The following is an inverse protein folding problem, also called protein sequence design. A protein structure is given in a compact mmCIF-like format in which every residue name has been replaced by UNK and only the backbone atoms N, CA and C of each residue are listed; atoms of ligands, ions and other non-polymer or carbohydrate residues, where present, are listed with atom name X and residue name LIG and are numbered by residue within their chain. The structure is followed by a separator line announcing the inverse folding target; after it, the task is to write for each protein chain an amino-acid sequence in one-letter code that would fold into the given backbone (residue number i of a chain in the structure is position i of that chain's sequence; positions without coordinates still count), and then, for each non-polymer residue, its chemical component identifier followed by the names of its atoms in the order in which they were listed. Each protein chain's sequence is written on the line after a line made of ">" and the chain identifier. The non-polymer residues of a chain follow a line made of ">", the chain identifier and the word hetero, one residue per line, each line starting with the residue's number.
data_IF_898168804971
#
_entry.id   IF_898168804971
#
_cell.length_a   1.000
_cell.length_b   1.000
_cell.length_c   1.000
_cell.angle_alpha   90.00
_cell.angle_beta   90.00
_cell.angle_gamma   90.00
#
_symmetry.space_group_name_H-M   'P 1'
#
loop_
_entity.id
_entity.type
_entity.pdbx_description
1 polymer ?
#
# COMPACT_ATOMS: atom_id res chain seq x y z
N UNK A 1 -1.48 23.11 14.69
CA UNK A 1 -0.10 22.90 14.61
C UNK A 1 -0.18 21.50 15.72
N UNK A 2 -0.25 20.02 14.91
CA UNK A 2 -0.28 19.07 15.84
C UNK A 2 1.44 18.84 15.63
N UNK A 3 1.92 18.52 16.82
CA UNK A 3 2.89 18.03 17.40
C UNK A 3 3.19 16.69 17.16
N UNK A 4 4.05 16.47 16.33
CA UNK A 4 4.27 15.29 15.84
C UNK A 4 4.95 14.40 16.80
N UNK A 5 4.87 13.83 17.54
CA UNK A 5 5.17 12.57 19.09
C UNK A 5 6.25 12.03 18.77
N UNK A 6 6.84 11.85 17.46
CA UNK A 6 7.84 10.71 16.92
C UNK A 6 8.72 12.32 16.65
N UNK A 7 10.14 12.29 16.20
CA UNK A 7 10.87 12.75 15.10
C UNK A 7 10.91 12.05 13.70
N UNK A 8 11.16 12.68 12.67
CA UNK A 8 10.69 12.25 11.67
C UNK A 8 11.73 10.78 11.16
N UNK A 9 12.70 10.99 11.97
CA UNK A 9 13.81 9.55 11.39
C UNK A 9 13.44 8.85 12.65
N UNK A 10 12.56 8.44 13.25
CA UNK A 10 11.77 7.53 14.01
C UNK A 10 10.68 6.77 13.87
N UNK A 11 9.81 7.79 12.67
CA UNK A 11 8.79 7.50 11.96
C UNK A 11 8.97 6.59 10.62
N UNK A 12 10.28 6.57 10.45
CA UNK A 12 10.87 5.55 9.17
C UNK A 12 11.10 4.68 9.65
N UNK A 13 11.68 5.01 11.15
CA UNK A 13 12.48 3.71 11.74
C UNK A 13 11.18 2.83 12.40
N UNK A 14 10.23 3.53 12.70
CA UNK A 14 8.86 2.59 13.29
C UNK A 14 8.49 2.06 11.88
N UNK A 15 8.00 2.81 10.96
CA UNK A 15 7.80 2.33 9.83
C UNK A 15 8.46 0.99 9.48
N UNK A 16 9.63 1.19 9.11
CA UNK A 16 11.07 -0.09 8.64
C UNK A 16 10.75 -0.97 9.34
N UNK A 17 10.96 -1.15 11.35
CA UNK A 17 10.62 -1.72 12.06
C UNK A 17 9.35 -2.60 12.37
N UNK A 18 8.20 -1.97 11.69
CA UNK A 18 6.82 -2.09 11.70
C UNK A 18 6.32 -3.02 10.63
N UNK A 19 6.85 -2.35 9.48
CA UNK A 19 7.30 -3.25 7.98
C UNK A 19 7.88 -4.15 7.87
N UNK A 20 9.19 -4.61 9.41
CA UNK A 20 10.13 -5.61 8.83
C UNK A 20 10.25 -6.77 9.97
N UNK A 21 8.83 -6.29 10.88
CA UNK A 21 8.71 -7.80 11.80
C UNK A 21 10.35 -8.50 12.34
N UNK A 22 10.08 -8.56 13.15
CA UNK A 22 11.83 -8.92 13.87
C UNK A 22 11.22 -10.67 13.55
N UNK A 23 11.40 -11.24 12.58
CA UNK A 23 11.70 -13.06 12.62
C UNK A 23 12.82 -13.22 13.40
N UNK A 24 12.69 -13.83 14.39
CA UNK A 24 14.18 -14.17 15.27
C UNK A 24 13.65 -16.15 14.37
N UNK A 25 14.88 -16.60 13.69
CA UNK A 25 14.89 -17.99 13.29
C UNK A 25 14.15 -18.70 14.52
N UNK A 26 13.13 -19.43 14.83
CA UNK A 26 13.06 -20.57 15.27
C UNK A 26 13.55 -21.42 14.64
N UNK A 27 14.34 -22.07 15.40
CA UNK A 27 15.22 -23.28 15.22
C UNK A 27 14.07 -24.29 15.12
N UNK A 28 13.34 -24.99 14.70
CA UNK A 28 13.17 -26.39 14.35
C UNK A 28 11.98 -26.98 12.85
N UNK A 29 12.75 -27.06 12.02
CA UNK A 29 12.03 -27.98 11.11
C UNK A 29 12.67 -27.42 9.74
N UNK A 30 12.98 -28.54 9.03
CA UNK A 30 13.57 -28.78 7.50
C UNK A 30 12.88 -27.96 6.60
N UNK A 31 12.94 -26.76 6.59
CA UNK A 31 12.15 -25.49 5.70
C UNK A 31 12.76 -26.41 4.23
N UNK A 32 11.33 -26.00 3.44
CA UNK A 32 11.60 -26.86 1.91
C UNK A 32 12.11 -25.94 1.06
N UNK A 33 12.90 -26.29 0.28
CA UNK A 33 13.84 -25.31 -0.49
C UNK A 33 13.00 -24.23 -0.71
N UNK A 34 11.71 -24.34 -1.14
CA UNK A 34 10.87 -23.06 -1.62
C UNK A 34 10.65 -22.92 -0.50
N UNK A 35 10.29 -22.65 0.82
CA UNK A 35 10.26 -22.16 2.13
C UNK A 35 11.36 -20.99 1.76
N UNK A 36 12.98 -21.68 2.13
CA UNK A 36 13.84 -21.07 1.99
C UNK A 36 14.26 -19.98 1.05
N UNK A 37 13.45 -19.97 -0.62
CA UNK A 37 13.48 -19.44 -1.67
C UNK A 37 12.68 -17.74 -1.16
N UNK A 38 11.67 -18.19 -0.77
CA UNK A 38 10.36 -17.31 -0.27
C UNK A 38 11.16 -16.75 0.91
N UNK A 39 11.98 -17.05 1.93
CA UNK A 39 11.80 -16.11 3.21
C UNK A 39 13.40 -15.53 2.29
N UNK A 40 14.21 -15.84 1.61
CA UNK A 40 15.16 -15.02 0.84
C UNK A 40 14.84 -13.50 -0.10
N UNK A 41 13.67 -13.98 -0.87
CA UNK A 41 12.92 -13.15 -1.60
C UNK A 41 12.37 -11.98 -0.60
N UNK A 42 11.67 -12.62 0.73
CA UNK A 42 11.15 -11.25 1.70
C UNK A 42 12.42 -10.83 1.84
N UNK A 43 13.46 -11.79 2.96
CA UNK A 43 14.62 -10.47 3.11
C UNK A 43 15.14 -10.02 2.51
N UNK A 44 15.08 -9.90 0.59
CA UNK A 44 15.51 -9.09 -0.38
C UNK A 44 14.69 -8.02 -0.49
N UNK A 45 13.68 -8.10 -0.15
CA UNK A 45 12.53 -7.31 -0.90
C UNK A 45 12.74 -6.38 0.43
N UNK A 46 12.84 -6.55 1.60
CA UNK A 46 12.81 -5.80 3.07
C UNK A 46 14.25 -4.93 2.44
N UNK A 47 15.23 -5.57 2.82
CA UNK A 47 16.84 -4.61 2.38
C UNK A 47 16.52 -3.41 0.95
N UNK A 48 15.49 -3.96 -0.07
CA UNK A 48 15.98 -2.83 -0.99
C UNK A 48 14.58 -1.96 -0.45
N UNK A 49 13.19 -1.88 -0.17
CA UNK A 49 12.18 -1.12 0.27
C UNK A 49 13.25 -0.19 1.41
N UNK A 50 13.93 -0.50 2.67
CA UNK A 50 14.94 0.23 2.86
C UNK A 50 15.62 1.29 2.22
N UNK A 51 16.02 0.64 1.57
CA UNK A 51 17.40 1.24 0.40
C UNK A 51 15.93 2.35 -0.16
N UNK A 52 15.38 1.86 -0.47
CA UNK A 52 14.20 2.71 -1.44
C UNK A 52 13.92 4.11 -0.73
N UNK A 53 13.63 3.59 0.58
CA UNK A 53 13.35 5.21 1.48
C UNK A 53 14.42 5.86 1.97
N UNK A 54 15.48 5.00 1.98
CA UNK A 54 16.86 5.63 2.64
C UNK A 54 17.05 6.89 1.27
N UNK A 55 17.08 6.47 0.12
CA UNK A 55 18.19 7.11 -1.02
C UNK A 55 16.92 7.70 -2.53
N UNK A 56 16.05 6.93 -2.18
CA UNK A 56 14.99 6.75 -3.40
C UNK A 56 15.38 5.93 -3.94
N UNK A 57 14.09 5.11 -4.87
CA UNK A 57 14.28 4.18 -5.72
C UNK A 57 15.22 4.12 -7.32
N UNK A 58 15.24 5.55 -7.55
CA UNK A 58 16.46 6.03 -9.18
C UNK A 58 17.76 5.54 -8.54
N UNK A 59 18.09 5.85 -7.62
CA UNK A 59 19.73 5.55 -6.82
C UNK A 59 19.77 4.47 -6.23
N UNK A 60 18.61 3.33 -5.98
CA UNK A 60 18.95 2.20 -5.89
C UNK A 60 19.45 1.37 -6.45
N UNK A 61 20.52 0.75 -6.41
CA UNK A 61 20.92 -0.85 -7.71
C UNK A 61 20.87 -2.08 -7.17
N UNK A 62 20.47 -2.83 -7.61
CA UNK A 62 20.66 -4.07 -7.37
C UNK A 62 21.87 -4.94 -7.04
N UNK A 63 22.85 -3.93 -7.24
CA UNK A 63 24.55 -4.22 -6.52
C UNK A 63 24.62 -3.83 -4.89
N UNK A 64 23.52 -3.16 -4.74
CA UNK A 64 23.46 -2.08 -3.43
C UNK A 64 22.57 -3.39 -2.48
N UNK A 65 21.50 -3.52 -2.86
CA UNK A 65 20.30 -4.85 -2.50
C UNK A 65 21.45 -5.79 -2.35
N UNK A 66 22.16 -6.27 -3.09
CA UNK A 66 23.05 -7.79 -2.98
C UNK A 66 23.61 -7.71 -2.14
N UNK A 67 24.61 -6.31 -2.06
CA UNK A 67 25.62 -6.20 -0.37
C UNK A 67 24.89 -5.78 0.83
N UNK A 68 23.89 -5.61 0.80
CA UNK A 68 23.43 -5.17 2.26
C UNK A 68 22.29 -6.46 2.77
N UNK A 69 21.51 -6.89 1.48
CA UNK A 69 21.14 -8.56 1.84
C UNK A 69 22.03 -9.35 2.22
N UNK A 70 23.47 -9.38 1.75
CA UNK A 70 24.46 -9.94 2.29
C UNK A 70 24.62 -11.95 1.34
N UNK A 71 24.13 -11.38 0.10
CA UNK A 71 23.69 -12.41 -1.12
C UNK A 71 24.55 -12.50 -2.25
N UNK A 72 25.01 -12.68 -3.23
CA UNK A 72 25.90 -13.08 -4.14
C UNK A 72 24.73 -12.40 -5.24
N UNK A 73 25.76 -11.33 -5.92
CA UNK A 73 24.73 -10.75 -7.36
C UNK A 73 24.10 -12.17 -8.51
N UNK A 74 24.87 -13.19 -8.46
CA UNK A 74 24.15 -14.23 -9.26
C UNK A 74 23.09 -14.47 -8.36
N UNK A 75 22.70 -14.49 -6.63
CA UNK A 75 21.94 -15.14 -6.55
C UNK A 75 20.59 -14.05 -6.47
N UNK A 76 20.91 -12.84 -6.27
CA UNK A 76 19.98 -11.59 -6.26
C UNK A 76 19.19 -12.05 -7.55
N UNK A 77 20.03 -11.95 -8.62
CA UNK A 77 19.65 -12.42 -9.79
C UNK A 77 18.36 -13.44 -10.41
N UNK A 78 18.90 -14.59 -9.87
CA UNK A 78 17.55 -15.93 -9.43
C UNK A 78 16.51 -15.77 -8.80
N UNK A 79 16.56 -14.59 -7.82
CA UNK A 79 15.19 -14.54 -6.92
C UNK A 79 14.14 -13.11 -8.06
N UNK A 80 15.33 -12.85 -8.20
CA UNK A 80 14.61 -10.85 -9.23
C UNK A 80 14.93 -10.81 -10.34
N UNK A 81 14.44 -10.81 -11.83
CA UNK A 81 15.40 -10.48 -12.73
C UNK A 81 15.78 -8.72 -12.76
N UNK A 82 15.36 -7.43 -12.12
CA UNK A 82 15.56 -6.65 -12.27
C UNK A 82 14.90 -5.88 -10.59
N UNK A 83 15.38 -4.66 -10.65
CA UNK A 83 15.04 -3.78 -9.93
C UNK A 83 13.16 -3.42 -9.84
N UNK A 84 13.02 -3.49 -10.89
CA UNK A 84 11.59 -3.28 -11.18
C UNK A 84 10.67 -4.67 -10.54
N UNK A 85 11.48 -5.92 -10.77
CA UNK A 85 11.09 -7.32 -10.06
C UNK A 85 10.48 -7.03 -8.77
N UNK A 86 11.58 -6.38 -7.90
CA UNK A 86 11.62 -6.28 -7.07
C UNK A 86 10.34 -5.59 -6.30
N UNK A 87 10.86 -4.14 -6.95
CA UNK A 87 9.27 -2.83 -6.36
C UNK A 87 7.51 -4.02 -6.70
N UNK A 88 7.64 -4.25 -8.08
CA UNK A 88 6.54 -4.72 -7.83
C UNK A 88 5.83 -5.80 -7.11
N UNK A 89 7.12 -7.10 -6.61
CA UNK A 89 7.23 -7.37 -5.27
C UNK A 89 6.68 -7.21 -3.82
N UNK A 90 7.23 -5.69 -3.74
CA UNK A 90 7.12 -5.15 -2.50
C UNK A 90 5.97 -4.66 -2.50
N UNK A 91 5.55 -3.97 -3.83
CA UNK A 91 4.20 -3.41 -3.72
C UNK A 91 2.90 -3.92 -4.00
N UNK A 92 2.67 -5.13 -4.69
CA UNK A 92 1.52 -6.19 -4.61
C UNK A 92 1.96 -7.06 -3.40
N UNK A 93 2.83 -7.31 -2.81
CA UNK A 93 2.31 -7.99 -1.11
C UNK A 93 1.64 -6.42 -0.30
N UNK A 94 2.11 -5.46 -0.29
CA UNK A 94 1.60 -4.66 0.36
C UNK A 94 0.29 -4.38 -0.12
N UNK A 95 -0.32 -4.01 -1.15
CA UNK A 95 -1.64 -4.33 -1.57
C UNK A 95 -2.57 -5.32 -0.78
N UNK A 96 -1.77 -6.10 -1.22
CA UNK A 96 -2.71 -7.90 -0.96
C UNK A 96 -2.63 -7.60 0.49
N UNK A 97 -1.81 -7.49 1.48
CA UNK A 97 -1.72 -7.28 2.66
C UNK A 97 -3.10 -6.09 3.49
N UNK A 98 -2.76 -5.38 3.12
CA UNK A 98 -4.17 -4.10 2.94
C UNK A 98 -5.57 -4.88 2.64
N UNK A 99 -5.34 -5.17 1.69
CA UNK A 99 -6.60 -6.23 1.36
C UNK A 99 -6.77 -7.00 2.38
N UNK A 100 -6.17 -7.98 2.78
CA UNK A 100 -6.93 -8.89 4.05
C UNK A 100 -6.70 -8.51 5.24
N UNK A 101 -6.34 -6.87 5.56
CA UNK A 101 -6.71 -6.14 7.28
C UNK A 101 -8.35 -5.43 6.49
N UNK A 102 -8.51 -4.90 5.22
CA UNK A 102 -9.76 -4.29 5.03
C UNK A 102 -10.76 -5.66 4.60
N UNK A 103 -10.78 -6.37 4.98
CA UNK A 103 -11.37 -7.47 4.96
C UNK A 103 -11.99 -8.26 6.11
N UNK A 104 -11.32 -8.08 7.20
CA UNK A 104 -10.84 -8.65 8.31
C UNK A 104 -12.15 -7.51 9.21
N UNK A 105 -11.65 -6.16 9.04
CA UNK A 105 -12.04 -5.25 9.77
C UNK A 105 -13.81 -5.29 9.07
N UNK A 106 -13.98 -5.36 7.88
CA UNK A 106 -15.59 -5.77 7.19
C UNK A 106 -16.06 -7.13 8.26
N UNK A 107 -15.46 -7.67 8.26
CA UNK A 107 -16.32 -8.62 9.44
C UNK A 107 -16.68 -8.30 10.67
N UNK A 108 -15.77 -7.24 11.15
CA UNK A 108 -16.50 -6.73 12.44
C UNK A 108 -17.41 -5.38 12.33
N UNK A 109 -18.34 -5.92 11.69
CA UNK A 109 -19.43 -4.98 11.21
C UNK A 109 -19.10 -3.05 10.08
N UNK A 110 -18.28 -3.20 9.92
CA UNK A 110 -18.16 -2.15 8.77
C UNK A 110 -18.33 -2.00 7.65
N UNK A 111 -19.23 -1.05 7.81
CA UNK A 111 -20.00 -0.38 6.48
C UNK A 111 -19.51 -0.40 5.10
N UNK A 112 -19.88 -1.02 3.87
CA UNK A 112 -19.42 -1.00 2.94
C UNK A 112 -18.34 0.14 2.20
N UNK A 113 -18.86 1.45 3.00
CA UNK A 113 -18.21 2.51 2.10
C UNK A 113 -17.12 2.93 2.81
N UNK A 114 -17.01 2.44 4.24
CA UNK A 114 -15.76 2.63 4.92
C UNK A 114 -15.11 1.87 4.71
N UNK A 115 -15.64 0.50 4.22
CA UNK A 115 -14.72 -0.37 3.45
C UNK A 115 -13.68 -0.42 2.34
N UNK A 116 -14.31 0.21 1.63
CA UNK A 116 -13.99 1.16 -0.02
C UNK A 116 -13.18 2.38 -0.12
N UNK A 117 -13.62 3.11 1.17
CA UNK A 117 -12.64 4.33 0.83
C UNK A 117 -11.65 4.16 2.21
N UNK A 118 -11.30 2.95 3.04
CA UNK A 118 -10.24 3.47 3.73
C UNK A 118 -8.80 2.73 3.25
N UNK A 119 -8.40 2.04 2.38
CA UNK A 119 -7.68 2.00 1.78
C UNK A 119 -7.06 3.00 0.73
N UNK A 120 -7.81 3.76 0.04
CA UNK A 120 -7.80 5.41 -0.62
C UNK A 120 -6.87 6.66 0.63
N UNK A 121 -7.89 6.56 1.62
CA UNK A 121 -7.36 6.92 2.92
C UNK A 121 -6.15 7.04 3.24
N UNK A 122 -5.89 6.00 3.65
CA UNK A 122 -4.54 5.89 3.62
C UNK A 122 -3.30 5.90 3.54
N UNK A 123 -3.59 5.58 2.40
CA UNK A 123 -2.22 6.09 0.84
C UNK A 123 -2.26 7.01 0.71
N UNK A 124 -3.07 8.02 0.64
CA UNK A 124 -3.24 9.42 0.71
C UNK A 124 -2.59 10.20 1.86
N UNK A 125 -3.19 9.73 3.18
CA UNK A 125 -2.41 10.44 4.34
C UNK A 125 -1.03 9.90 4.07
N UNK A 126 -0.64 9.09 4.34
CA UNK A 126 1.00 8.42 4.00
C UNK A 126 1.66 9.21 3.37
N UNK A 127 1.30 9.22 1.85
CA UNK A 127 1.79 10.18 0.61
C UNK A 127 1.83 11.40 1.00
N UNK A 128 1.41 12.04 1.93
CA UNK A 128 1.49 13.13 2.30
C UNK A 128 2.38 13.62 3.12
N UNK A 129 2.14 12.97 4.33
CA UNK A 129 2.77 12.66 5.53
C UNK A 129 4.32 12.30 5.24
N UNK A 130 5.02 11.14 4.41
CA UNK A 130 6.04 11.17 4.30
C UNK A 130 6.64 10.98 2.60
N UNK A 131 6.70 11.90 2.45
CA UNK A 131 7.24 12.33 0.76
C UNK A 131 7.67 10.92 -0.13
N UNK A 132 8.97 10.47 0.94
CA UNK A 132 9.31 9.07 0.08
C UNK A 132 8.52 8.10 -0.03
N UNK A 133 7.76 8.19 0.79
CA UNK A 133 6.40 6.86 0.26
C UNK A 133 5.39 7.44 -0.78
N UNK A 134 5.17 8.82 -0.67
CA UNK A 134 4.56 9.31 -2.08
C UNK A 134 5.52 8.94 -3.50
N UNK A 135 6.62 9.07 -3.35
CA UNK A 135 7.61 9.03 -4.33
C UNK A 135 7.72 7.57 -4.73
N UNK A 136 7.47 6.47 -4.07
CA UNK A 136 7.13 4.78 -3.99
C UNK A 136 5.72 5.14 -4.66
N UNK A 137 4.62 5.82 -4.33
CA UNK A 137 3.27 5.27 -5.02
C UNK A 137 3.49 5.51 -6.62
N UNK A 138 3.89 7.59 -6.66
CA UNK A 138 4.54 7.78 -7.63
C UNK A 138 4.97 7.18 -9.03
N UNK A 139 6.17 6.08 -8.32
CA UNK A 139 6.74 5.25 -9.26
C UNK A 139 6.07 4.26 -10.03
N UNK A 140 5.12 3.58 -8.64
CA UNK A 140 4.31 2.00 -8.98
C UNK A 140 2.94 2.83 -10.02
N UNK A 141 2.37 3.73 -9.45
CA UNK A 141 0.81 4.32 -10.57
C UNK A 141 1.81 4.73 -11.97
N UNK A 142 2.93 5.11 -12.31
CA UNK A 142 3.50 5.97 -13.58
C UNK A 142 4.10 4.95 -13.91
N UNK A 143 4.20 3.43 -13.63
CA UNK A 143 4.93 2.28 -14.75
C UNK A 143 3.34 1.74 -14.71
N UNK A 144 3.28 1.62 -16.31
CA UNK A 144 1.96 1.40 -16.64
C UNK A 144 1.52 -0.62 -16.56
N UNK A 145 2.55 -1.37 -16.06
CA UNK A 145 3.28 -2.99 -16.17
C UNK A 145 2.52 -2.77 -14.59
N UNK A 146 2.91 -1.86 -13.66
CA UNK A 146 2.76 -2.14 -12.38
C UNK A 146 1.19 -1.75 -12.08
N UNK A 147 0.96 -0.45 -12.73
CA UNK A 147 -0.65 -0.10 -12.31
C UNK A 147 -1.74 -1.21 -12.54
N UNK A 148 -1.14 -1.70 -14.08
CA UNK A 148 -2.00 -2.82 -14.49
C UNK A 148 -2.41 -3.79 -13.44
N UNK A 149 -1.16 -3.94 -12.87
CA UNK A 149 -1.31 -5.07 -11.91
C UNK A 149 -2.13 -4.38 -10.19
N UNK A 150 -1.86 -3.18 -9.98
CA UNK A 150 -2.83 -2.69 -9.31
C UNK A 150 -4.33 -2.53 -9.29
N UNK A 151 -4.71 -2.36 -10.84
CA UNK A 151 -5.76 -2.46 -10.94
C UNK A 151 -6.49 -3.73 -11.05
N UNK A 152 -5.77 -4.55 -11.39
CA UNK A 152 -6.20 -5.88 -11.51
C UNK A 152 -6.57 -6.36 -9.92
N UNK A 153 -5.90 -6.17 -8.74
CA UNK A 153 -6.08 -6.56 -7.95
C UNK A 153 -7.05 -5.73 -7.09
N UNK A 154 -7.19 -4.36 -7.23
CA UNK A 154 -8.23 -4.05 -6.62
C UNK A 154 -9.37 -4.45 -7.78
N UNK A 155 -9.64 -4.58 -8.63
CA UNK A 155 -11.14 -4.98 -9.41
C UNK A 155 -11.30 -6.38 -8.92
N UNK A 156 -10.39 -7.56 -8.68
CA UNK A 156 -10.69 -8.55 -7.58
C UNK A 156 -11.10 -8.14 -6.25
N UNK A 157 -10.38 -7.44 -5.70
CA UNK A 157 -11.26 -6.88 -4.04
C UNK A 157 -12.75 -6.25 -4.07
N UNK A 158 -12.65 -5.25 -4.96
CA UNK A 158 -13.85 -4.97 -5.31
C UNK A 158 -15.23 -5.87 -5.41
N UNK A 159 -14.86 -6.37 -6.06
CA UNK A 159 -15.44 -7.89 -7.15
C UNK A 159 -16.47 -8.40 -5.97
N UNK A 160 -15.17 -9.21 -5.11
CA UNK A 160 -15.41 -9.60 -3.57
C UNK A 160 -16.15 -9.36 -2.95
N UNK A 161 -15.69 -8.02 -2.17
CA UNK A 161 -16.72 -6.62 -1.58
C UNK A 161 -17.84 -6.79 -2.15
N UNK A 162 -18.03 -6.30 -3.44
CA UNK A 162 -19.74 -6.10 -3.93
C UNK A 162 -20.37 -7.32 -3.62
N UNK A 163 -19.87 -8.55 -3.81
CA UNK A 163 -20.41 -9.73 -3.75
C UNK A 163 -21.01 -10.59 -2.18
N UNK A 164 -20.37 -9.61 -1.29
CA UNK A 164 -20.99 -9.81 -0.13
C UNK A 164 -21.78 -8.91 0.44
N UNK A 165 -22.48 -7.64 -0.39
CA UNK A 165 -22.91 -6.72 -0.27
C UNK A 165 -24.68 -7.17 -1.23
N UNK A 166 -24.28 -8.22 -1.55
CA UNK A 166 -25.52 -8.48 -2.76
C UNK A 166 -24.85 -7.76 -3.91
N UNK A 167 -24.10 -6.58 -4.25
CA UNK A 167 -23.72 -5.79 -5.63
C UNK A 167 -23.43 -6.53 -6.39
N UNK A 168 -23.88 -7.55 -7.23
CA UNK A 168 -23.76 -8.01 -8.63
C UNK A 168 -22.53 -6.77 -9.74
N UNK A 169 -21.44 -6.69 -9.81
CA UNK A 169 -20.91 -6.10 -10.92
C UNK A 169 -20.95 -6.65 -12.23
N UNK A 170 -20.46 -6.01 -13.53
CA UNK A 170 -19.09 -6.54 -14.08
C UNK A 170 -18.35 -6.27 -13.94
N UNK A 171 -17.23 -7.09 -13.90
CA UNK A 171 -15.86 -7.07 -13.53
C UNK A 171 -15.40 -6.18 -14.69
N UNK A 172 -15.35 -6.11 -16.03
CA UNK A 172 -14.91 -5.09 -16.98
C UNK A 172 -15.13 -3.83 -16.47
N UNK A 173 -16.05 -3.53 -16.32
CA UNK A 173 -16.60 -2.33 -15.41
C UNK A 173 -16.62 -1.86 -14.53
N UNK A 174 -15.83 -2.89 -13.41
CA UNK A 174 -15.21 -2.28 -12.04
C UNK A 174 -13.67 -2.02 -12.59
N UNK A 175 -12.83 -2.67 -13.49
CA UNK A 175 -11.70 -2.35 -14.28
C UNK A 175 -12.04 -1.20 -14.99
N UNK A 176 -12.55 -1.03 -15.76
CA UNK A 176 -12.49 0.56 -15.79
C UNK A 176 -12.96 1.81 -14.55
N UNK A 177 -13.78 1.64 -13.77
CA UNK A 177 -13.81 2.28 -12.56
C UNK A 177 -12.43 2.82 -11.93
N UNK A 178 -11.99 1.43 -11.54
CA UNK A 178 -10.38 1.67 -10.84
C UNK A 178 -9.30 1.83 -11.79
N UNK A 179 -9.24 2.24 -13.05
CA UNK A 179 -8.42 2.50 -13.98
C UNK A 179 -8.31 4.17 -13.95
N UNK A 180 -9.58 4.46 -13.67
CA UNK A 180 -9.85 6.24 -13.57
C UNK A 180 -9.70 6.56 -11.92
N UNK A 181 -10.40 5.78 -10.74
CA UNK A 181 -9.82 6.06 -9.61
C UNK A 181 -8.71 6.69 -9.37
N UNK A 182 -7.78 4.89 -9.71
CA UNK A 182 -6.28 5.52 -9.30
C UNK A 182 -5.54 6.53 -10.33
N UNK A 183 -6.19 6.54 -11.05
CA UNK A 183 -5.27 7.48 -12.01
C UNK A 183 -5.86 9.05 -11.39
N UNK A 184 -7.21 9.14 -10.83
CA UNK A 184 -6.89 10.48 -9.91
C UNK A 184 -5.88 10.47 -8.67
N UNK A 185 -5.69 9.18 -8.13
CA UNK A 185 -5.44 9.28 -7.04
C UNK A 185 -3.66 9.36 -6.97
N UNK A 186 -3.01 9.12 -8.30
CA UNK A 186 -1.81 9.42 -8.83
C UNK A 186 -1.52 10.91 -9.02
N UNK A 187 -2.65 11.63 -9.22
CA UNK A 187 -2.60 12.56 -9.71
C UNK A 187 -2.66 13.90 -8.47
N UNK A 188 -3.02 13.07 -7.24
CA UNK A 188 -3.36 13.91 -5.88
C UNK A 188 -1.69 13.63 -5.44
N UNK A 189 -1.52 12.28 -5.58
CA UNK A 189 -0.19 12.17 -4.87
C UNK A 189 1.11 13.34 -5.99
N UNK A 190 0.97 13.04 -7.21
CA UNK A 190 2.08 13.93 -7.80
C UNK A 190 1.70 15.74 -7.37
N UNK A 191 0.39 16.00 -6.45
CA UNK A 191 0.57 17.50 -6.63
C UNK A 191 1.02 17.50 -5.23
N UNK A 192 0.81 16.51 -4.20
CA UNK A 192 1.41 16.50 -2.90
C UNK A 192 3.37 16.82 -2.95
N UNK A 193 3.63 15.70 -4.12
CA UNK A 193 5.23 15.41 -3.91
C UNK A 193 5.88 17.46 -4.61
N UNK A 194 5.35 17.58 -6.28
CA UNK A 194 5.57 18.26 -6.96
C UNK A 194 5.05 19.98 -6.23
N UNK A 195 4.06 20.52 -5.71
CA UNK A 195 3.51 22.04 -5.54
C UNK A 195 3.75 21.66 -3.74
N UNK A 196 3.29 20.59 -2.94
CA UNK A 196 3.39 20.79 -1.71
C UNK A 196 1.92 21.08 -1.05
N UNK A 197 1.44 21.47 -2.28
CA UNK A 197 -0.08 21.88 -1.89
C UNK A 197 -1.24 20.94 -1.64
N UNK A 198 -2.70 20.87 -1.52
CA UNK A 198 -3.53 19.47 -1.76
C UNK A 198 -3.91 19.56 -0.25
N UNK A 199 -5.11 19.04 -0.33
CA UNK A 199 -6.07 18.71 1.16
C UNK A 199 -6.21 17.40 0.72
N UNK A 200 -5.66 16.44 2.01
CA UNK A 200 -6.15 15.00 1.98
C UNK A 200 -7.92 14.38 2.11
N UNK A 201 -8.17 15.18 2.45
CA UNK A 201 -9.82 15.48 3.35
C UNK A 201 -10.62 15.41 1.72
N UNK A 202 -10.11 16.52 1.13
CA UNK A 202 -11.31 17.04 -0.44
C UNK A 202 -11.24 16.30 -1.17
N UNK A 203 -9.23 15.61 -1.24
CA UNK A 203 -9.10 14.63 -2.56
C UNK A 203 -9.73 13.07 -2.24
N UNK A 204 -9.67 12.89 -0.75
CA UNK A 204 -10.34 11.35 -0.86
C UNK A 204 -11.80 11.88 -0.98
N UNK A 205 -12.20 12.98 -0.38
CA UNK A 205 -13.96 13.02 -0.50
C UNK A 205 -14.09 12.95 -2.33
N UNK A 206 -13.35 13.24 -3.25
CA UNK A 206 -13.26 13.34 -4.30
C UNK A 206 -12.77 11.52 -5.29
N UNK A 207 -12.45 10.93 -4.46
CA UNK A 207 -12.32 9.79 -5.39
C UNK A 207 -13.16 8.90 -4.53
N UNK A 208 -13.69 9.09 -3.46
CA UNK A 208 -15.12 8.32 -2.86
C UNK A 208 -16.22 8.77 -3.76
N UNK A 209 -16.41 10.09 -3.66
CA UNK A 209 -17.77 10.19 -4.34
C UNK A 209 -17.54 10.09 -6.35
N UNK A 210 -16.18 9.94 -6.71
CA UNK A 210 -15.86 9.06 -8.20
C UNK A 210 -16.43 8.00 -8.15
N UNK A 211 -15.72 6.82 -7.37
CA UNK A 211 -15.49 5.50 -7.01
C UNK A 211 -17.23 5.36 -6.86
N UNK A 212 -17.96 6.28 -6.23
CA UNK A 212 -19.69 5.79 -6.10
C UNK A 212 -20.21 5.97 -7.20
N UNK A 213 -20.25 6.90 -7.53
CA UNK A 213 -20.72 7.40 -8.62
C UNK A 213 -20.68 6.87 -9.88
N UNK A 214 -19.17 6.39 -10.22
CA UNK A 214 -18.72 5.54 -11.31
C UNK A 214 -19.39 4.16 -10.76
N UNK A 215 -19.50 3.59 -10.08
CA UNK A 215 -20.22 2.33 -9.42
C UNK A 215 -21.42 2.46 -9.24
N UNK A 216 -22.37 3.48 -9.61
CA UNK A 216 -23.92 3.80 -9.42
C UNK A 216 -24.10 3.31 -7.77
N UNK A 217 -23.08 3.64 -6.61
CA UNK A 217 -23.45 3.37 -5.65
C UNK A 217 -24.14 4.16 -4.38
N UNK A 218 -25.22 4.20 -3.41
CA UNK A 218 -25.55 5.35 -3.49
C UNK A 218 -24.36 5.52 -2.44
N UNK A 219 -24.36 7.29 -2.19
CA UNK A 219 -23.52 7.86 -1.50
C UNK A 219 -24.50 7.88 -0.16
N UNK A 220 -24.63 6.73 1.08
CA UNK A 220 -24.98 7.66 2.07
C UNK A 220 -23.88 7.80 3.14
N UNK A 221 -24.24 8.81 3.60
CA UNK A 221 -23.28 9.28 4.95
C UNK A 221 -21.83 9.25 4.63
N UNK A 222 -21.44 10.43 3.86
CA UNK A 222 -20.08 10.96 2.94
C UNK A 222 -20.03 11.61 4.45
N UNK A 223 -20.55 12.17 5.11
CA UNK A 223 -20.20 12.96 6.41
C UNK A 223 -19.65 12.05 7.54
N UNK A 224 -20.31 10.68 7.77
CA UNK A 224 -20.35 9.73 8.59
C UNK A 224 -18.98 9.13 8.15
N UNK A 225 -18.60 9.12 6.87
CA UNK A 225 -17.36 8.52 6.76
C UNK A 225 -16.33 9.43 6.82
N UNK A 226 -16.07 10.46 6.76
CA UNK A 226 -15.34 11.46 7.05
C UNK A 226 -14.91 12.30 8.39
N UNK A 227 -16.17 11.74 9.45
CA UNK A 227 -16.25 11.70 10.82
C UNK A 227 -15.46 9.98 11.18
N UNK A 228 -15.73 9.05 10.99
CA UNK A 228 -15.00 7.86 10.96
C UNK A 228 -13.48 8.00 10.48
N UNK A 229 -12.77 8.71 9.67
CA UNK A 229 -11.77 9.39 9.39
C UNK A 229 -11.24 9.87 10.47
N UNK A 230 -11.67 11.15 10.99
CA UNK A 230 -11.06 11.62 12.34
C UNK A 230 -10.70 10.90 13.37
N UNK A 231 -11.98 10.47 13.32
CA UNK A 231 -12.13 9.28 14.82
C UNK A 231 -10.78 8.34 14.87
N UNK A 232 -10.45 7.68 13.52
CA UNK A 232 -8.94 6.81 13.00
C UNK A 232 -7.83 7.62 13.00
N UNK A 233 -7.52 8.98 12.50
CA UNK A 233 -6.79 9.96 12.30
C UNK A 233 -5.91 10.11 13.86
N UNK A 234 -7.17 10.46 14.66
CA UNK A 234 -6.66 11.11 16.17
C UNK A 234 -6.48 9.59 16.65
N UNK A 235 -6.80 8.68 16.49
CA UNK A 235 -6.52 7.34 17.42
C UNK A 235 -4.84 6.65 16.70
N UNK A 236 -3.62 7.34 17.50
CA UNK A 236 -2.26 7.21 17.36
C UNK A 236 -2.10 5.69 16.79
N UNK A 237 -2.58 4.91 17.27
CA UNK A 237 -2.35 3.73 17.71
C UNK A 237 -2.75 2.57 15.99
N UNK A 238 -3.99 3.28 15.76
CA UNK A 238 -4.97 2.28 14.76
C UNK A 238 -4.09 2.83 13.33
N UNK A 239 -3.81 3.86 13.02
CA UNK A 239 -2.54 3.81 11.47
C UNK A 239 -1.24 3.43 11.83
N UNK A 240 -0.46 3.28 13.05
CA UNK A 240 0.71 2.13 13.22
C UNK A 240 0.24 0.69 12.56
N UNK A 241 -0.78 0.31 13.02
CA UNK A 241 -1.37 -0.89 13.65
C UNK A 241 -2.12 -1.07 12.19
N UNK A 242 -1.95 -0.32 10.74
CA UNK A 242 -2.17 -0.63 9.09
C UNK A 242 -0.58 -0.99 8.81
N UNK A 243 -0.01 -1.93 9.17
CA UNK A 243 0.83 -2.68 8.91
C UNK A 243 1.08 -2.44 7.18
N UNK A 244 1.81 -1.42 6.69
CA UNK A 244 2.36 -1.32 5.21
C UNK A 244 2.80 -2.93 4.94
N UNK A 245 3.68 -3.45 6.02
CA UNK A 245 3.79 -4.74 5.56
C UNK A 245 4.05 -5.76 6.96
N UNK A 246 3.73 -6.71 6.83
CA UNK A 246 3.69 -8.17 7.56
C UNK A 246 4.66 -7.69 8.46
N UNK A 247 4.37 -7.95 9.86
CA UNK A 247 4.62 -8.38 10.96
C UNK A 247 4.13 -9.85 10.69
N UNK A 248 5.31 -11.00 11.00
CA UNK A 248 4.94 -12.45 10.88
C UNK A 248 3.38 -12.86 10.95
#
# INVERSE_FOLDING_TARGET
>A
MLKIKYPLDNWVHVIIKKMVGQSEPSEDSASTRKEKKAQMRDTVARVAFELFMEQGYDKTTMRQIAYRAKILNGSLYNLFPSKDHIFDYIFMHTIEKRKEKCNHLLEQDMDYMTALALPYLLELHIAKEIPKVGELFHEAYSNWDTFDKIVDLDTEWISTVSGRFGVPFDENHIRQVMISVDGSFTKFVDRYLYTGDGDVQEDLRTLIIQLFTLMNLPLHSLDTLMQRYYELKDSSDTWMDLELWPSE
#
